data_IF_444033500350
#
_entry.id   IF_444033500350
#
_cell.length_a   1.000
_cell.length_b   1.000
_cell.length_c   1.000
_cell.angle_alpha   90.00
_cell.angle_beta   90.00
_cell.angle_gamma   90.00
#
_symmetry.space_group_name_H-M   'P 1'
#
loop_
_entity.id
_entity.type
_entity.pdbx_description
1 polymer ?
#
# COMPACT_ATOMS: atom_id res chain seq x y z
N UNK A 1 6.26 35.36 -10.60
CA UNK A 1 7.24 34.26 -9.50
C UNK A 1 6.07 33.84 -9.59
N UNK A 2 6.15 31.94 -10.11
CA UNK A 2 4.94 31.37 -9.63
C UNK A 2 5.40 30.35 -8.82
N UNK A 3 4.74 30.12 -7.98
CA UNK A 3 5.09 29.21 -6.93
C UNK A 3 4.63 28.06 -7.53
N UNK A 4 5.71 26.95 -7.81
CA UNK A 4 4.98 25.70 -7.96
C UNK A 4 4.85 24.79 -6.48
N UNK A 5 3.50 24.68 -6.21
CA UNK A 5 3.00 23.95 -5.31
C UNK A 5 3.53 22.04 -5.39
N UNK A 6 4.59 22.30 -4.53
CA UNK A 6 5.20 20.69 -4.11
C UNK A 6 3.88 19.73 -3.71
N UNK A 7 3.39 18.96 -4.43
CA UNK A 7 2.90 17.75 -4.13
C UNK A 7 3.04 16.78 -3.51
N UNK A 8 2.82 17.09 -1.69
CA UNK A 8 3.96 16.04 -0.72
C UNK A 8 3.02 14.52 -1.46
N UNK A 9 4.27 13.85 -1.40
CA UNK A 9 4.08 12.20 -1.91
C UNK A 9 4.66 11.09 -0.26
N UNK A 10 3.09 10.39 -0.36
CA UNK A 10 3.36 10.35 1.16
C UNK A 10 1.81 8.76 0.68
N UNK A 11 2.37 7.57 1.46
CA UNK A 11 2.02 5.91 1.37
C UNK A 11 0.50 6.06 1.90
N UNK A 12 -0.58 5.52 0.55
CA UNK A 12 -2.42 5.40 1.21
C UNK A 12 -2.14 4.02 1.64
N UNK A 13 -1.52 3.73 2.72
CA UNK A 13 -1.91 2.15 3.35
C UNK A 13 -2.80 2.44 4.77
N UNK A 14 -3.08 3.71 4.45
CA UNK A 14 -4.10 4.22 5.44
C UNK A 14 -4.27 6.10 5.15
N UNK A 15 -5.01 6.42 5.63
CA UNK A 15 -5.28 7.94 5.15
C UNK A 15 -4.57 9.08 5.72
N UNK A 16 -3.76 9.78 4.84
CA UNK A 16 -3.42 10.76 5.40
C UNK A 16 -4.36 12.18 6.14
N UNK A 17 -4.24 12.72 7.44
CA UNK A 17 -4.60 13.94 8.03
C UNK A 17 -3.68 14.93 7.31
N UNK A 18 -4.67 15.90 6.99
CA UNK A 18 -4.00 17.35 6.20
C UNK A 18 -4.25 18.13 7.31
N UNK A 19 -3.69 18.98 8.08
CA UNK A 19 -3.27 20.28 8.41
C UNK A 19 -4.16 21.87 7.71
N UNK A 20 -4.28 21.52 6.50
CA UNK A 20 -5.29 22.95 5.56
C UNK A 20 -5.89 22.02 4.45
N UNK A 21 -6.76 22.37 4.14
CA UNK A 21 -8.03 22.40 3.05
C UNK A 21 -7.00 22.08 1.27
N UNK A 22 -5.93 22.33 1.62
CA UNK A 22 -5.04 22.58 -0.23
C UNK A 22 -4.24 21.25 0.05
N UNK A 23 -3.67 20.65 0.91
CA UNK A 23 -2.06 20.19 0.48
C UNK A 23 -2.79 18.83 0.72
N UNK A 24 -3.40 18.12 0.31
CA UNK A 24 -4.04 16.84 -0.08
C UNK A 24 -2.47 16.10 -0.47
N UNK A 25 -1.40 14.94 0.05
CA UNK A 25 -0.31 14.11 0.02
C UNK A 25 -1.08 12.65 -1.27
N UNK A 26 -0.15 12.56 -1.98
CA UNK A 26 -0.50 11.42 -2.68
C UNK A 26 0.57 10.90 -2.96
N UNK A 27 0.60 9.62 -2.89
CA UNK A 27 1.73 8.22 -3.58
C UNK A 27 1.32 7.71 -4.75
N UNK A 28 2.22 7.10 -5.83
CA UNK A 28 1.77 6.70 -7.03
C UNK A 28 2.21 5.27 -6.71
N UNK A 29 3.20 4.72 -5.99
CA UNK A 29 3.92 3.15 -5.62
C UNK A 29 3.97 3.26 -3.81
N UNK A 30 3.30 2.46 -3.06
CA UNK A 30 3.48 1.94 -2.06
C UNK A 30 4.04 0.20 -1.52
N UNK A 31 4.71 0.26 0.00
CA UNK A 31 5.37 -0.88 0.08
C UNK A 31 4.66 -1.65 1.78
N UNK A 32 4.34 -2.71 1.69
CA UNK A 32 3.86 -3.05 3.32
C UNK A 32 4.69 -4.44 3.48
N UNK A 33 4.38 -4.70 4.84
CA UNK A 33 5.66 -6.11 5.76
C UNK A 33 4.24 -6.53 6.16
N UNK A 34 3.59 -7.59 5.97
CA UNK A 34 2.75 -8.43 6.87
C UNK A 34 3.06 -9.73 7.43
N UNK A 35 3.73 -9.57 9.16
CA UNK A 35 4.21 -10.63 9.65
C UNK A 35 3.29 -11.43 10.73
N UNK A 36 3.19 -12.84 10.11
CA UNK A 36 2.58 -13.94 11.41
C UNK A 36 3.27 -14.08 11.95
N UNK A 37 3.54 -13.97 13.63
CA UNK A 37 4.32 -13.99 14.35
C UNK A 37 3.36 -14.38 15.67
N UNK A 38 4.07 -15.32 16.48
CA UNK A 38 3.37 -15.84 18.22
C UNK A 38 2.38 -14.75 18.72
N UNK A 39 2.78 -13.68 18.55
CA UNK A 39 1.82 -12.30 19.43
C UNK A 39 0.42 -12.10 18.79
N UNK A 40 0.32 -12.44 17.36
CA UNK A 40 -1.16 -12.10 16.14
C UNK A 40 -0.28 -11.44 14.81
N UNK A 41 -0.40 -10.66 14.66
CA UNK A 41 0.37 -10.00 13.12
C UNK A 41 0.84 -8.41 13.63
N UNK A 42 2.05 -8.62 12.89
CA UNK A 42 3.00 -7.02 12.45
C UNK A 42 2.48 -6.67 11.36
N UNK A 43 2.19 -5.69 11.18
CA UNK A 43 2.33 -4.80 9.91
C UNK A 43 3.54 -3.91 9.92
N UNK A 44 3.96 -3.61 9.03
CA UNK A 44 5.32 -2.86 8.84
C UNK A 44 5.08 -1.87 7.53
N UNK A 45 5.00 -0.81 7.58
CA UNK A 45 5.15 -0.26 6.62
C UNK A 45 6.32 1.70 6.26
N UNK A 46 6.69 0.91 5.02
CA UNK A 46 7.41 2.29 4.82
C UNK A 46 6.91 3.51 4.61
N UNK A 47 7.04 4.75 5.10
CA UNK A 47 7.30 5.83 4.88
C UNK A 47 8.03 6.74 3.99
N UNK A 48 7.60 7.41 3.17
CA UNK A 48 8.07 8.93 2.39
C UNK A 48 7.16 9.68 2.63
N UNK A 49 7.58 11.29 2.86
CA UNK A 49 6.91 11.97 3.10
C UNK A 49 7.87 13.22 2.67
N UNK A 50 7.29 14.43 1.79
CA UNK A 50 7.78 15.64 0.77
C UNK A 50 6.77 16.47 1.97
N UNK A 51 6.92 16.64 2.97
CA UNK A 51 6.55 18.16 3.61
C UNK A 51 7.18 18.53 4.97
N UNK A 52 6.51 19.49 5.46
CA UNK A 52 6.48 20.18 6.96
C UNK A 52 6.12 18.83 8.55
N UNK A 53 6.61 19.17 9.00
CA UNK A 53 6.67 18.03 10.21
C UNK A 53 5.27 18.49 10.51
N UNK A 54 5.44 19.55 10.96
CA UNK A 54 3.61 20.23 11.52
C UNK A 54 2.63 19.86 10.90
N UNK A 55 2.43 19.33 9.50
CA UNK A 55 1.44 18.96 8.41
C UNK A 55 1.70 17.44 8.53
N UNK A 56 2.19 16.82 9.49
CA UNK A 56 2.09 15.04 8.95
C UNK A 56 1.14 15.04 10.14
N UNK A 57 0.42 14.03 9.67
CA UNK A 57 -1.11 13.48 10.25
C UNK A 57 -1.27 12.06 9.76
N UNK A 58 -1.32 10.67 10.57
CA UNK A 58 -1.78 9.45 9.62
C UNK A 58 -2.27 8.49 9.85
N UNK A 59 -3.49 8.28 10.00
CA UNK A 59 -4.46 7.03 10.32
C UNK A 59 -4.52 5.76 10.08
N UNK A 60 -3.91 5.23 10.49
CA UNK A 60 -3.75 3.33 10.09
C UNK A 60 -5.01 2.50 10.50
N UNK A 61 -5.89 1.84 10.05
CA UNK A 61 -6.45 0.69 10.68
C UNK A 61 -5.96 -0.12 10.43
N UNK A 62 -6.14 -1.08 12.17
CA UNK A 62 -5.17 -1.97 11.75
C UNK A 62 -6.34 -3.03 12.79
N UNK A 63 -6.13 -4.57 11.87
CA UNK A 63 -7.50 -5.26 12.40
C UNK A 63 -6.47 -5.88 13.96
N UNK A 64 -7.91 -6.09 14.94
CA UNK A 64 -7.01 -6.63 15.79
C UNK A 64 -7.01 -5.25 17.13
N UNK A 65 -6.92 -5.99 18.35
CA UNK A 65 -6.20 -4.79 19.45
C UNK A 65 -4.91 -4.39 19.14
N UNK A 66 -4.44 -3.09 19.63
CA UNK A 66 -3.25 -2.53 19.81
C UNK A 66 -2.77 -1.65 20.85
N UNK A 67 -1.59 -2.36 21.34
CA UNK A 67 -1.61 -1.67 23.08
C UNK A 67 -0.29 -1.06 23.08
N UNK A 68 -0.08 -0.52 24.36
CA UNK A 68 0.82 0.55 24.24
C UNK A 68 2.50 0.03 24.82
N UNK A 69 3.21 0.22 23.68
CA UNK A 69 4.29 -0.42 23.29
C UNK A 69 4.20 -1.26 21.68
N UNK A 70 3.07 -1.52 21.43
CA UNK A 70 3.12 -2.57 19.71
C UNK A 70 3.54 -1.60 18.56
N UNK A 71 3.26 -0.18 18.58
CA UNK A 71 3.49 0.92 17.68
C UNK A 71 5.49 0.96 17.71
N UNK A 72 6.36 0.69 16.84
CA UNK A 72 7.36 0.57 16.76
C UNK A 72 7.88 1.25 15.76
N UNK A 73 9.11 1.61 15.54
CA UNK A 73 10.28 2.25 14.86
C UNK A 73 10.88 0.49 14.32
N UNK A 74 11.05 0.79 12.96
CA UNK A 74 11.83 -0.47 11.76
C UNK A 74 12.58 0.27 11.18
N UNK A 75 14.06 -0.48 10.89
CA UNK A 75 14.98 -0.25 10.15
C UNK A 75 14.06 -0.42 8.44
N UNK A 76 14.00 0.78 7.70
CA UNK A 76 13.31 0.58 6.71
C UNK A 76 14.49 -0.06 5.16
N UNK A 77 15.55 -0.64 5.27
CA UNK A 77 16.42 -1.35 4.87
C UNK A 77 15.90 -2.82 4.69
N UNK A 78 14.82 -3.10 5.70
CA UNK A 78 14.11 -4.29 5.22
C UNK A 78 13.63 -4.19 3.95
N UNK A 79 12.78 -3.05 3.68
CA UNK A 79 11.84 -3.33 2.39
C UNK A 79 13.26 -3.17 1.01
N UNK A 80 13.98 -2.78 1.35
CA UNK A 80 14.63 -2.87 0.02
C UNK A 80 15.76 -4.24 0.18
N UNK A 81 16.12 -4.66 1.23
CA UNK A 81 15.93 -6.07 1.05
C UNK A 81 15.22 -7.44 0.53
N UNK A 82 14.01 -6.98 0.94
CA UNK A 82 12.44 -8.11 -0.12
C UNK A 82 12.62 -7.73 -1.05
N UNK A 83 12.36 -6.37 -1.44
CA UNK A 83 12.47 -5.85 -3.37
C UNK A 83 13.23 -6.61 -3.43
N UNK A 84 14.54 -6.30 -3.35
CA UNK A 84 15.65 -6.93 -3.98
C UNK A 84 15.82 -8.70 -4.52
N UNK A 85 15.62 -8.75 -3.51
CA UNK A 85 15.03 -10.54 -3.13
C UNK A 85 14.28 -11.22 -4.04
N UNK A 86 13.31 -10.45 -4.59
CA UNK A 86 11.76 -10.44 -5.21
C UNK A 86 11.23 -10.13 -6.17
N UNK A 87 12.45 -9.44 -6.75
CA UNK A 87 12.16 -8.57 -8.11
C UNK A 87 11.94 -9.95 -9.26
N UNK A 88 10.53 -9.46 -10.18
CA UNK A 88 10.81 -10.13 -11.41
C UNK A 88 11.90 -10.18 -11.60
N UNK A 89 12.24 -11.75 -12.71
CA UNK A 89 13.80 -11.90 -13.53
C UNK A 89 13.29 -11.54 -15.21
N UNK A 90 14.26 -10.47 -15.44
CA UNK A 90 14.40 -10.51 -17.23
C UNK A 90 15.72 -11.88 -17.66
N UNK A 91 14.93 -12.45 -19.11
CA UNK A 91 15.01 -14.10 -19.63
C UNK A 91 15.20 -13.19 -21.15
N UNK A 92 16.15 -13.57 -22.05
CA UNK A 92 16.20 -13.30 -23.28
C UNK A 92 15.90 -14.41 -23.95
N UNK A 93 15.43 -14.04 -25.20
CA UNK A 93 14.56 -15.06 -25.94
C UNK A 93 15.11 -14.51 -27.35
N UNK A 94 15.48 -15.45 -28.48
CA UNK A 94 15.63 -15.32 -29.91
C UNK A 94 14.18 -15.64 -30.74
N UNK A 95 13.86 -14.49 -31.03
CA UNK A 95 12.35 -14.60 -31.70
C UNK A 95 11.76 -15.85 -32.62
N UNK A 96 10.95 -16.40 -32.77
CA UNK A 96 9.86 -17.20 -33.29
C UNK A 96 8.76 -17.12 -33.78
N UNK A 97 8.34 -15.81 -35.17
CA UNK A 97 6.97 -15.33 -35.13
C UNK A 97 5.55 -16.41 -35.31
N UNK A 98 5.26 -15.77 -34.47
CA UNK A 98 3.74 -16.45 -34.75
C UNK A 98 2.69 -15.68 -33.76
N UNK A 99 1.45 -14.80 -33.85
CA UNK A 99 0.30 -14.24 -33.14
C UNK A 99 -0.85 -14.58 -33.57
N UNK A 100 -1.98 -14.03 -33.13
CA UNK A 100 -3.06 -13.39 -33.42
C UNK A 100 -3.71 -13.03 -31.91
N UNK A 101 -4.79 -11.71 -31.99
CA UNK A 101 -5.51 -11.17 -31.36
C UNK A 101 -7.01 -11.25 -31.17
N UNK A 102 -7.46 -10.88 -30.04
CA UNK A 102 -9.57 -11.21 -30.09
C UNK A 102 -9.37 -9.64 -29.77
N UNK A 103 -10.60 -9.14 -30.36
CA UNK A 103 -11.29 -8.51 -29.37
C UNK A 103 -12.73 -8.66 -29.43
N UNK A 104 -13.04 -7.12 -27.60
CA UNK A 104 -14.26 -7.28 -26.88
C UNK A 104 -15.28 -5.95 -27.49
N UNK A 105 -16.76 -6.30 -26.31
CA UNK A 105 -17.49 -4.99 -26.94
C UNK A 105 -18.34 -4.78 -25.84
N UNK A 106 -19.47 -4.07 -25.75
CA UNK A 106 -19.68 -3.02 -25.06
C UNK A 106 -21.91 -2.84 -24.52
N UNK A 107 -22.31 -1.95 -23.97
CA UNK A 107 -22.08 -1.30 -22.61
C UNK A 107 -23.41 -1.53 -21.90
N UNK A 108 -23.28 -0.79 -20.38
CA UNK A 108 -24.04 0.09 -19.69
C UNK A 108 -25.51 -0.46 -19.39
N UNK A 109 -26.33 0.27 -18.36
CA UNK A 109 -25.71 1.49 -16.95
C UNK A 109 -27.10 1.92 -16.66
N UNK A 110 -26.56 3.11 -15.21
CA UNK A 110 -27.29 3.10 -14.57
C UNK A 110 -28.38 2.82 -13.19
N UNK A 111 -28.89 3.69 -12.02
CA UNK A 111 -28.20 4.47 -11.21
C UNK A 111 -28.86 5.01 -10.05
N UNK A 112 -28.83 5.77 -9.16
CA UNK A 112 -29.43 6.15 -7.98
C UNK A 112 -29.46 5.08 -6.81
N UNK A 113 -29.64 5.58 -5.16
CA UNK A 113 -29.64 7.06 -4.67
C UNK A 113 -29.36 7.33 -3.14
N UNK A 114 -29.39 7.98 -2.89
CA UNK A 114 -29.18 8.92 -1.33
C UNK A 114 -30.17 8.41 -0.46
N UNK A 115 -29.44 8.66 0.59
CA UNK A 115 -30.15 9.00 2.54
C UNK A 115 -29.43 8.98 3.70
N UNK A 116 -29.64 10.53 4.27
CA UNK A 116 -28.81 10.13 5.76
C UNK A 116 -29.09 10.44 6.95
N UNK A 117 -29.16 9.70 8.03
CA UNK A 117 -29.09 10.63 9.38
C UNK A 117 -28.25 10.08 10.25
N UNK A 118 -28.01 11.07 11.36
CA UNK A 118 -27.31 10.23 12.57
C UNK A 118 -27.48 10.16 13.99
N UNK A 119 -26.94 9.77 14.85
CA UNK A 119 -26.80 9.74 16.64
C UNK A 119 -24.95 10.01 16.91
N UNK A 120 -24.50 10.84 17.55
CA UNK A 120 -23.53 11.11 18.33
C UNK A 120 -23.17 10.12 19.71
N UNK A 121 -21.90 9.67 19.39
CA UNK A 121 -21.31 9.22 20.84
C UNK A 121 -19.44 9.47 20.94
N UNK A 122 -18.91 8.83 21.41
CA UNK A 122 -17.77 9.48 21.80
C UNK A 122 -16.53 8.49 20.90
N UNK A 123 -15.37 9.25 21.38
CA UNK A 123 -13.56 8.77 21.09
C UNK A 123 -13.15 8.49 22.18
N UNK A 124 -12.87 6.90 22.50
CA UNK A 124 -11.69 6.94 23.98
C UNK A 124 -10.21 6.64 23.24
N UNK A 125 -8.96 7.16 23.72
CA UNK A 125 -7.75 7.30 23.52
C UNK A 125 -7.20 6.05 24.70
N UNK A 126 -7.19 4.77 23.85
CA UNK A 126 -6.69 3.28 24.43
C UNK A 126 -5.19 3.10 25.03
N UNK A 127 -4.30 3.94 23.68
CA UNK A 127 -3.04 3.84 24.17
C UNK A 127 -2.61 4.93 23.51
N UNK A 128 -1.37 5.18 24.05
CA UNK A 128 -0.46 6.97 23.64
C UNK A 128 1.20 6.30 23.46
N UNK A 129 2.08 6.72 22.88
CA UNK A 129 3.43 6.96 22.86
C UNK A 129 4.45 7.11 22.22
N UNK A 130 5.52 6.70 21.62
CA UNK A 130 6.16 7.49 20.87
C UNK A 130 7.09 5.88 19.70
N UNK A 131 7.38 6.34 18.95
CA UNK A 131 7.95 4.96 18.61
C UNK A 131 8.61 6.18 17.07
N UNK A 132 10.19 6.41 17.52
CA UNK A 132 11.62 6.51 17.00
C UNK A 132 11.10 8.54 16.49
N UNK A 133 11.40 8.93 15.77
CA UNK A 133 10.28 10.33 15.30
C UNK A 133 8.74 10.53 15.38
N UNK A 134 8.15 9.50 15.33
CA UNK A 134 6.75 9.05 15.79
C UNK A 134 6.05 8.96 16.79
N UNK A 135 5.17 10.07 16.76
CA UNK A 135 4.11 10.29 18.16
C UNK A 135 2.90 8.91 17.54
N UNK A 136 2.33 8.57 18.48
CA UNK A 136 0.77 7.89 18.28
C UNK A 136 0.19 7.59 19.45
N UNK A 137 -1.16 8.02 19.08
CA UNK A 137 -2.42 7.64 19.90
C UNK A 137 -3.20 6.12 19.07
N UNK A 138 -3.52 5.23 19.70
CA UNK A 138 -4.28 4.70 18.98
C UNK A 138 -6.09 4.61 20.04
N UNK A 139 -6.93 4.58 19.17
CA UNK A 139 -8.43 5.28 19.36
C UNK A 139 -9.86 4.16 19.08
N UNK A 140 -10.67 4.10 20.05
CA UNK A 140 -11.63 3.34 19.70
C UNK A 140 -12.83 4.28 19.65
N UNK A 141 -13.14 4.21 18.47
CA UNK A 141 -14.11 5.59 18.39
C UNK A 141 -15.75 4.74 17.83
N UNK A 142 -16.66 5.30 18.22
CA UNK A 142 -18.13 4.82 18.54
C UNK A 142 -18.74 5.10 17.33
N UNK A 143 -18.26 5.98 16.33
CA UNK A 143 -18.75 6.36 14.76
C UNK A 143 -17.71 7.21 13.81
N UNK A 144 -17.46 7.21 12.65
CA UNK A 144 -17.00 8.01 11.57
C UNK A 144 -16.89 9.37 12.30
N UNK A 145 -17.86 10.25 12.27
CA UNK A 145 -18.28 11.54 12.89
C UNK A 145 -17.14 12.17 14.43
N UNK A 146 -17.36 11.04 15.32
CA UNK A 146 -16.82 11.33 16.68
C UNK A 146 -14.99 11.30 16.09
N UNK A 147 -14.47 10.60 15.53
CA UNK A 147 -13.06 10.22 15.43
C UNK A 147 -13.19 11.54 14.23
N UNK A 148 -13.85 12.02 13.24
CA UNK A 148 -13.69 13.20 12.72
C UNK A 148 -14.01 14.56 14.04
N UNK A 149 -14.69 14.81 14.70
CA UNK A 149 -14.05 15.84 15.38
C UNK A 149 -13.60 15.64 16.59
N UNK A 150 -13.09 14.69 17.15
CA UNK A 150 -11.55 14.05 18.03
C UNK A 150 -10.38 14.62 17.10
N UNK A 151 -9.83 14.37 15.65
CA UNK A 151 -9.22 15.16 14.63
C UNK A 151 -8.98 16.09 14.83
N UNK A 152 -10.29 17.10 14.16
CA UNK A 152 -10.40 18.23 14.43
C UNK A 152 -10.10 19.02 15.65
N UNK A 153 -10.10 18.10 16.58
CA UNK A 153 -9.87 18.77 18.02
C UNK A 153 -8.27 18.91 18.06
N UNK A 154 -7.13 17.78 17.75
CA UNK A 154 -5.71 17.47 17.75
C UNK A 154 -5.09 18.56 16.29
N UNK A 155 -6.30 19.22 15.33
CA UNK A 155 -5.86 20.03 13.99
C UNK A 155 -5.60 19.32 13.01
N UNK A 156 -6.33 18.38 12.81
CA UNK A 156 -6.46 17.13 11.69
C UNK A 156 -7.52 16.76 10.94
N UNK A 157 -7.91 17.54 9.71
CA UNK A 157 -8.84 16.80 9.06
C UNK A 157 -9.07 15.71 8.60
N UNK A 158 -10.40 14.97 8.56
CA UNK A 158 -10.86 13.65 8.41
C UNK A 158 -10.89 13.43 6.47
N UNK A 159 -11.46 14.40 6.31
CA UNK A 159 -11.85 14.40 4.13
C UNK A 159 -13.33 13.66 4.44
N UNK A 160 -13.30 13.37 3.00
CA UNK A 160 -14.60 12.16 2.19
C UNK A 160 -14.38 10.81 2.95
N UNK A 161 -13.44 10.39 3.73
CA UNK A 161 -12.96 9.21 4.73
C UNK A 161 -14.30 8.74 5.39
N UNK A 162 -15.19 9.82 6.36
CA UNK A 162 -15.92 9.39 6.89
C UNK A 162 -16.84 8.38 7.03
N UNK A 163 -17.40 7.84 6.04
CA UNK A 163 -18.31 6.94 5.75
C UNK A 163 -17.14 5.24 5.29
N UNK A 164 -16.04 5.52 4.88
CA UNK A 164 -15.35 4.45 5.36
C UNK A 164 -14.52 3.65 6.78
N UNK A 165 -14.81 4.75 7.81
CA UNK A 165 -14.65 4.51 9.08
C UNK A 165 -15.76 3.79 10.12
N UNK A 166 -16.83 4.52 9.39
CA UNK A 166 -18.12 4.09 9.88
C UNK A 166 -18.44 2.23 9.22
N UNK A 167 -18.05 2.23 8.03
CA UNK A 167 -17.90 0.56 7.90
C UNK A 167 -16.94 -0.05 8.93
N UNK A 168 -16.14 0.34 8.90
CA UNK A 168 -14.78 -0.27 9.74
C UNK A 168 -15.56 -0.73 11.52
N UNK A 169 -15.93 0.53 11.76
CA UNK A 169 -16.80 0.35 12.71
C UNK A 169 -17.56 -0.49 12.91
N UNK A 170 -18.81 -0.36 12.04
CA UNK A 170 -19.58 -1.40 12.28
C UNK A 170 -19.28 -2.75 12.13
N UNK A 171 -18.49 -2.92 11.30
CA UNK A 171 -17.80 -4.24 11.12
C UNK A 171 -17.17 -4.65 12.76
N UNK A 172 -16.36 -4.01 13.20
CA UNK A 172 -15.53 -4.11 14.31
C UNK A 172 -14.50 -5.07 14.51
N UNK A 173 -13.75 -4.88 15.10
CA UNK A 173 -12.41 -5.12 15.42
C UNK A 173 -11.30 -5.10 14.91
N UNK A 174 -11.39 -3.69 15.04
CA UNK A 174 -10.00 -2.96 14.30
C UNK A 174 -9.88 -1.76 15.16
N UNK A 175 -8.23 -1.31 15.83
CA UNK A 175 -8.18 -0.44 16.20
C UNK A 175 -7.34 0.35 15.12
N UNK A 176 -8.05 1.81 15.38
CA UNK A 176 -7.54 3.06 15.07
C UNK A 176 -6.30 3.83 15.11
N UNK A 177 -5.10 3.94 14.90
CA UNK A 177 -3.80 4.11 15.36
C UNK A 177 -3.58 5.87 14.41
N UNK A 178 -3.75 6.54 14.87
CA UNK A 178 -3.14 8.18 14.45
C UNK A 178 -1.81 8.44 14.78
N UNK A 179 -0.91 8.73 14.16
CA UNK A 179 0.15 8.62 14.20
C UNK A 179 0.63 10.44 13.72
N UNK A 180 1.74 11.10 14.47
CA UNK A 180 2.32 12.27 13.80
C UNK A 180 3.54 12.42 14.23
N UNK A 181 4.81 13.34 13.33
CA UNK A 181 5.82 13.83 14.06
C UNK A 181 6.07 14.56 15.30
N UNK A 182 7.05 14.14 15.91
CA UNK A 182 7.63 14.70 16.92
C UNK A 182 7.64 16.42 16.44
N UNK A 183 7.96 17.59 17.55
CA UNK A 183 8.26 18.79 17.02
C UNK A 183 10.15 18.80 17.37
N UNK A 184 10.72 17.89 17.46
CA UNK A 184 12.11 17.69 17.69
C UNK A 184 12.49 17.98 16.12
N UNK A 185 11.59 17.22 14.76
CA UNK A 185 12.05 16.87 13.60
C UNK A 185 11.84 18.58 12.38
N UNK A 186 11.05 19.38 13.43
CA UNK A 186 10.26 20.87 12.90
C UNK A 186 11.30 21.32 11.91
N UNK A 187 12.41 20.70 10.98
CA UNK A 187 13.13 21.18 9.97
C UNK A 187 13.12 19.97 8.67
N UNK A 188 11.79 20.03 8.03
CA UNK A 188 12.04 19.18 6.57
C UNK A 188 13.46 19.87 5.67
N UNK A 189 14.56 18.70 5.10
CA UNK A 189 14.86 19.51 4.09
C UNK A 189 14.10 19.40 2.77
N UNK A 190 15.00 20.97 2.07
CA UNK A 190 13.98 20.86 0.70
C UNK A 190 13.59 20.31 -0.17
N UNK A 191 14.85 19.29 0.03
CA UNK A 191 14.18 17.57 -1.06
C UNK A 191 13.41 16.51 -0.37
N UNK A 192 12.79 17.02 0.66
CA UNK A 192 11.52 16.14 1.25
C UNK A 192 12.59 15.46 2.33
N UNK A 193 11.72 14.24 2.99
CA UNK A 193 12.13 13.25 4.10
C UNK A 193 11.68 12.01 3.97
N UNK A 194 13.19 10.86 3.82
CA UNK A 194 12.94 9.81 4.06
C UNK A 194 12.51 9.42 6.10
N UNK A 195 11.33 8.92 5.83
CA UNK A 195 10.67 8.45 7.23
C UNK A 195 11.55 6.85 7.76
N UNK A 196 11.66 6.51 8.76
CA UNK A 196 11.74 5.11 9.09
C UNK A 196 10.61 4.38 8.83
N UNK A 197 10.69 3.28 9.22
CA UNK A 197 9.68 2.38 8.78
C UNK A 197 8.96 2.19 10.14
N UNK A 198 7.37 2.62 10.45
CA UNK A 198 6.75 2.17 11.08
C UNK A 198 6.40 0.92 11.01
N UNK A 199 6.08 -0.04 12.73
CA UNK A 199 5.86 -1.07 12.49
C UNK A 199 4.42 -1.02 13.87
N UNK A 200 3.29 -2.03 13.42
CA UNK A 200 2.17 -1.90 14.36
C UNK A 200 2.13 -3.47 14.43
N UNK A 201 2.79 -3.85 16.02
CA UNK A 201 1.55 -5.33 16.37
C UNK A 201 0.48 -5.39 17.12
N UNK A 202 -0.28 -6.13 16.47
CA UNK A 202 -1.53 -6.45 17.35
C UNK A 202 -1.94 -7.77 17.69
N UNK A 203 -3.24 -8.29 17.82
CA UNK A 203 -3.16 -9.80 18.18
C UNK A 203 -4.15 -10.63 17.51
N UNK A 204 -4.19 -9.90 16.29
CA UNK A 204 -5.37 -10.32 14.74
C UNK A 204 -4.49 -12.10 14.64
N UNK A 205 -5.51 -12.44 14.41
CA UNK A 205 -4.77 -13.50 13.85
C UNK A 205 -4.96 -13.52 12.10
N UNK A 206 -5.68 -12.64 11.50
CA UNK A 206 -5.34 -12.72 10.05
C UNK A 206 -5.08 -11.33 9.50
N UNK A 207 -4.42 -11.78 8.30
CA UNK A 207 -3.28 -10.63 7.80
C UNK A 207 -3.99 -10.01 7.02
N UNK A 208 -4.20 -8.75 7.35
CA UNK A 208 -5.15 -7.47 6.78
C UNK A 208 -4.48 -6.38 6.36
N UNK A 209 -5.12 -5.98 5.04
CA UNK A 209 -4.46 -4.74 4.66
C UNK A 209 -5.86 -3.21 3.86
N UNK A 210 -5.47 -2.12 4.83
CA UNK A 210 -6.71 -1.70 4.86
C UNK A 210 -7.24 -0.97 3.42
N UNK A 211 -7.07 -1.99 2.65
CA UNK A 211 -7.18 -1.19 1.15
C UNK A 211 -8.41 -0.01 0.50
N UNK A 212 -9.50 0.14 1.62
CA UNK A 212 -10.44 1.15 1.23
C UNK A 212 -9.70 2.41 1.94
N UNK A 213 -8.89 2.53 3.21
CA UNK A 213 -8.53 3.55 3.66
C UNK A 213 -7.40 4.47 2.56
N UNK A 214 -7.07 3.55 1.77
CA UNK A 214 -5.95 4.06 0.57
C UNK A 214 -6.69 5.26 -0.21
N UNK A 215 -8.40 4.93 -0.50
CA UNK A 215 -9.00 5.66 -1.36
C UNK A 215 -8.58 7.33 -1.37
N UNK A 216 -8.78 7.95 0.11
CA UNK A 216 -8.80 9.34 -0.15
C UNK A 216 -7.30 9.79 -0.56
N UNK A 217 -6.39 9.29 -0.27
CA UNK A 217 -4.80 9.64 -0.29
C UNK A 217 -4.03 8.91 -1.78
N UNK A 218 -4.81 8.17 -2.37
CA UNK A 218 -4.08 7.20 -3.54
C UNK A 218 -4.34 8.51 -5.10
N UNK A 219 -3.60 8.06 -5.93
CA UNK A 219 -3.55 9.02 -6.89
C UNK A 219 -4.91 8.45 -7.41
N UNK A 220 -5.36 8.60 -9.29
CA UNK A 220 -6.24 8.21 -9.80
C UNK A 220 -5.77 6.51 -9.88
N UNK A 221 -4.48 5.91 -9.57
CA UNK A 221 -4.02 4.65 -9.33
C UNK A 221 -3.30 4.16 -8.55
N UNK A 222 -2.76 3.09 -8.15
CA UNK A 222 -2.16 2.94 -6.96
C UNK A 222 -1.13 1.46 -7.55
N UNK A 223 0.12 1.51 -7.44
CA UNK A 223 1.17 0.69 -7.64
C UNK A 223 1.40 0.12 -6.04
N UNK A 224 0.73 -1.26 -5.53
CA UNK A 224 0.65 -1.88 -4.32
C UNK A 224 1.94 -3.04 -4.03
N UNK A 225 2.82 -3.10 -3.56
CA UNK A 225 3.70 -4.22 -3.24
C UNK A 225 3.25 -4.81 -1.80
N UNK A 226 2.42 -5.86 -1.68
CA UNK A 226 2.43 -6.52 -0.09
C UNK A 226 3.76 -7.87 -0.14
N UNK A 227 4.59 -7.52 0.54
CA UNK A 227 5.49 -8.85 0.81
C UNK A 227 4.91 -9.76 2.53
N UNK A 228 4.67 -11.01 2.34
CA UNK A 228 4.12 -11.24 3.54
C UNK A 228 5.04 -12.48 4.16
N UNK A 229 5.36 -12.46 5.32
CA UNK A 229 6.33 -13.46 5.98
C UNK A 229 5.47 -14.35 7.40
N UNK A 230 6.08 -15.52 6.79
CA UNK A 230 5.27 -16.60 7.97
C UNK A 230 6.06 -17.75 7.78
N UNK A 231 5.31 -19.09 8.19
CA UNK A 231 5.98 -20.18 7.38
C UNK A 231 5.26 -20.92 6.46
N UNK A 232 4.88 -20.67 5.64
CA UNK A 232 4.18 -20.93 3.81
C UNK A 232 3.84 -20.04 3.14
N UNK A 233 3.62 -20.64 1.94
CA UNK A 233 3.52 -19.99 0.54
C UNK A 233 2.51 -19.02 1.16
N UNK A 234 2.25 -17.70 0.89
CA UNK A 234 0.66 -16.83 1.08
C UNK A 234 0.54 -16.40 0.00
N UNK A 235 -1.15 -16.96 0.06
CA UNK A 235 -2.52 -16.66 -0.44
C UNK A 235 -3.31 -14.96 -0.51
N UNK A 236 -4.09 -14.50 -1.17
CA UNK A 236 -5.12 -13.68 -0.79
C UNK A 236 -6.51 -14.90 -0.72
N UNK A 237 -6.96 -15.06 0.84
CA UNK A 237 -8.44 -15.66 1.20
C UNK A 237 -9.37 -14.65 0.75
N UNK A 238 -9.86 -13.45 0.90
CA UNK A 238 -11.01 -12.91 0.55
C UNK A 238 -10.81 -11.11 -0.05
N UNK A 239 -11.93 -10.62 -0.47
CA UNK A 239 -12.12 -9.49 -0.58
C UNK A 239 -11.32 -9.30 -2.08
N UNK A 240 -10.03 -9.16 -2.33
CA UNK A 240 -9.26 -9.51 -3.75
C UNK A 240 -9.18 -10.81 -4.84
N UNK A 241 -9.18 -10.72 -5.32
CA UNK A 241 -8.37 -12.21 -6.14
C UNK A 241 -7.12 -12.28 -5.86
N UNK A 242 -6.94 -13.38 -6.27
CA UNK A 242 -5.38 -14.06 -6.30
C UNK A 242 -5.17 -14.41 -7.87
N UNK A 243 -4.08 -13.88 -8.41
CA UNK A 243 -3.48 -14.64 -9.84
C UNK A 243 -1.79 -14.65 -9.74
N UNK A 244 -1.99 -15.84 -10.04
CA UNK A 244 -0.83 -17.10 -10.19
C UNK A 244 -0.26 -16.69 -11.73
N UNK A 245 0.57 -16.17 -11.84
CA UNK A 245 1.91 -16.48 -13.65
C UNK A 245 3.22 -15.94 -13.45
N UNK A 246 3.35 -17.41 -13.35
CA UNK A 246 5.67 -16.50 -13.51
C UNK A 246 6.22 -16.59 -14.75
N UNK A 247 5.22 -15.80 -15.98
CA UNK A 247 6.01 -15.72 -17.12
C UNK A 247 4.88 -14.06 -17.67
N UNK A 248 6.10 -13.60 -18.58
CA UNK A 248 5.18 -12.43 -19.12
C UNK A 248 6.12 -11.77 -20.32
N UNK A 249 5.23 -12.09 -21.36
CA UNK A 249 6.57 -12.17 -22.42
C UNK A 249 6.40 -10.23 -23.07
N UNK A 250 6.55 -9.79 -22.65
CA UNK A 250 6.85 -8.16 -23.55
C UNK A 250 6.66 -7.83 -24.25
N UNK A 251 6.44 -8.72 -25.53
CA UNK A 251 6.04 -8.06 -26.91
C UNK A 251 6.93 -7.45 -27.63
N UNK A 252 8.07 -7.13 -27.05
CA UNK A 252 8.81 -5.97 -27.62
C UNK A 252 9.01 -4.38 -26.76
N UNK A 253 7.74 -4.43 -26.39
CA UNK A 253 7.82 -3.62 -24.88
C UNK A 253 9.13 -3.42 -24.00
N UNK A 254 8.95 -2.49 -23.32
CA UNK A 254 9.95 -1.98 -22.20
C UNK A 254 9.51 -3.06 -20.88
N UNK A 255 10.32 -3.85 -20.57
CA UNK A 255 9.75 -4.82 -19.40
C UNK A 255 9.07 -4.50 -18.23
N UNK A 256 9.54 -3.16 -17.65
CA UNK A 256 8.52 -2.27 -16.42
C UNK A 256 6.85 -2.08 -16.73
N UNK A 257 7.06 -1.51 -18.27
CA UNK A 257 5.73 -1.30 -19.11
C UNK A 257 4.57 -2.83 -19.11
N UNK A 258 5.40 -3.61 -19.94
CA UNK A 258 4.83 -4.77 -19.75
C UNK A 258 4.33 -5.38 -18.80
N UNK A 259 5.19 -4.91 -17.25
CA UNK A 259 4.71 -5.74 -16.09
C UNK A 259 3.51 -5.31 -15.52
N UNK A 260 3.87 -3.25 -15.59
CA UNK A 260 2.62 -2.52 -14.99
C UNK A 260 1.51 -2.54 -15.89
N UNK A 261 1.21 -2.92 -17.49
CA UNK A 261 0.03 -3.48 -18.04
C UNK A 261 -0.47 -4.35 -17.53
N UNK A 262 -0.13 -5.38 -17.60
CA UNK A 262 -0.66 -6.61 -17.07
C UNK A 262 -0.88 -6.45 -15.07
N UNK A 263 -0.22 -5.88 -14.57
CA UNK A 263 -0.34 -5.73 -13.27
C UNK A 263 -1.77 -4.44 -12.90
N UNK A 264 -2.15 -3.92 -14.25
CA UNK A 264 -3.12 -3.09 -14.17
C UNK A 264 -4.43 -3.68 -14.97
N UNK A 265 -3.89 -4.54 -16.04
CA UNK A 265 -5.29 -5.37 -16.02
C UNK A 265 -5.87 -6.24 -14.92
N UNK A 266 -5.02 -6.88 -14.27
CA UNK A 266 -5.37 -7.63 -13.34
C UNK A 266 -6.37 -6.66 -11.75
N UNK A 267 -5.59 -5.46 -11.61
CA UNK A 267 -5.94 -4.68 -10.53
C UNK A 267 -6.99 -3.99 -11.32
N UNK A 268 -7.34 -3.70 -12.41
CA UNK A 268 -8.83 -3.11 -12.94
C UNK A 268 -9.96 -4.01 -13.45
N UNK A 269 -9.64 -5.20 -12.80
CA UNK A 269 -10.80 -6.14 -13.28
C UNK A 269 -12.27 -6.18 -11.83
N UNK A 270 -13.30 -6.65 -12.49
CA UNK A 270 -14.56 -6.30 -11.57
C UNK A 270 -14.54 -6.63 -10.09
N UNK A 271 -13.70 -7.82 -10.56
CA UNK A 271 -12.97 -8.11 -8.89
C UNK A 271 -11.51 -8.09 -9.17
N UNK A 272 -10.93 -6.93 -8.33
CA UNK A 272 -9.55 -6.58 -8.67
C UNK A 272 -8.93 -7.82 -8.42
N UNK A 273 -7.12 -8.21 -8.60
CA UNK A 273 -6.41 -9.09 -8.33
C UNK A 273 -5.12 -8.83 -8.00
N UNK A 274 -4.40 -9.11 -6.39
CA UNK A 274 -2.91 -9.07 -6.53
C UNK A 274 -2.44 -10.57 -7.35
N UNK A 275 -1.36 -10.18 -7.99
CA UNK A 275 -0.31 -11.17 -8.99
C UNK A 275 0.49 -11.64 -7.68
N UNK A 276 0.42 -12.77 -7.71
CA UNK A 276 1.57 -13.36 -6.75
C UNK A 276 2.97 -13.63 -7.41
N UNK A 277 4.00 -12.37 -7.29
CA UNK A 277 5.40 -12.44 -8.00
C UNK A 277 6.08 -13.01 -7.51
N UNK A 278 6.65 -13.34 -6.51
CA UNK A 278 7.62 -14.01 -6.06
C UNK A 278 7.07 -14.81 -4.20
N UNK A 279 7.69 -16.15 -4.57
CA UNK A 279 7.93 -16.85 -2.64
C UNK A 279 8.72 -17.67 -2.67
N UNK A 280 9.63 -18.06 -1.69
CA UNK A 280 10.90 -18.72 -1.61
C UNK A 280 10.86 -18.85 -0.14
N UNK A 281 11.96 -19.13 0.66
CA UNK A 281 12.25 -19.19 2.00
C UNK A 281 13.53 -18.04 1.24
N UNK A 282 13.50 -17.29 2.80
CA UNK A 282 14.11 -16.17 3.45
C UNK A 282 14.49 -15.98 4.66
N UNK A 283 15.67 -15.99 4.86
CA UNK A 283 16.75 -15.72 6.10
C UNK A 283 16.21 -16.74 7.23
N UNK A 284 14.98 -18.02 7.31
CA UNK A 284 14.74 -18.08 8.59
C UNK A 284 13.26 -18.77 8.48
N UNK A 285 12.42 -17.70 7.76
CA UNK A 285 11.06 -17.32 7.25
C UNK A 285 10.44 -17.92 5.86
N UNK A 286 9.36 -17.99 5.46
CA UNK A 286 8.99 -18.06 4.03
C UNK A 286 8.51 -16.64 3.45
N UNK A 287 8.89 -16.37 2.62
CA UNK A 287 8.44 -14.64 2.06
C UNK A 287 7.68 -15.28 1.02
N UNK A 288 6.71 -14.79 0.75
CA UNK A 288 5.90 -14.17 -0.59
C UNK A 288 5.51 -12.69 -1.31
N UNK A 289 5.81 -12.59 -2.22
CA UNK A 289 5.10 -11.22 -2.89
C UNK A 289 4.25 -10.65 -3.54
N UNK A 290 3.21 -9.90 -3.34
CA UNK A 290 2.13 -9.54 -4.09
C UNK A 290 2.38 -8.10 -5.13
N UNK A 291 2.30 -8.00 -6.13
CA UNK A 291 1.67 -6.93 -6.86
C UNK A 291 0.58 -6.09 -7.23
N UNK A 292 0.15 -5.17 -7.18
CA UNK A 292 -0.67 -4.57 -7.99
C UNK A 292 -0.69 -3.06 -8.66
N UNK A 293 -1.55 -3.24 -9.54
CA UNK A 293 -1.77 -1.74 -9.73
C UNK A 293 -3.48 -0.94 -9.98
N UNK A 294 -3.76 -1.09 -9.31
CA UNK A 294 -5.35 -1.15 -8.58
C UNK A 294 -5.94 0.48 -9.39
N UNK A 295 -6.60 0.88 -9.81
CA UNK A 295 -7.42 2.58 -10.06
C UNK A 295 -8.17 2.29 -8.52
N UNK A 296 -8.50 4.00 -8.20
CA UNK A 296 -8.67 4.48 -7.38
C UNK A 296 -10.43 3.57 -7.11
N UNK A 297 -10.91 3.80 -7.69
CA UNK A 297 -12.51 2.85 -8.03
C UNK A 297 -12.53 1.39 -7.54
N UNK A 298 -12.07 0.72 -7.53
CA UNK A 298 -11.73 -0.45 -7.15
C UNK A 298 -11.62 -0.90 -5.82
N UNK A 299 -11.18 -0.11 -4.80
CA UNK A 299 -10.40 0.08 -3.47
C UNK A 299 -12.29 0.15 -2.54
N UNK A 300 -13.07 -0.87 -2.96
CA UNK A 300 -14.46 -1.05 -2.13
C UNK A 300 -14.15 -1.58 -0.94
N UNK A 301 -13.07 -2.85 -0.81
CA UNK A 301 -13.38 -4.06 0.02
C UNK A 301 -11.64 -4.12 0.47
N UNK A 302 -10.84 -4.48 1.38
CA UNK A 302 -9.93 -5.02 1.87
C UNK A 302 -9.66 -6.67 1.78
N UNK A 303 -8.48 -6.63 1.25
CA UNK A 303 -7.81 -7.91 0.95
C UNK A 303 -7.69 -8.49 2.62
N UNK A 304 -7.59 -9.77 2.31
CA UNK A 304 -7.11 -10.63 3.28
C UNK A 304 -6.28 -11.73 3.06
N UNK A 305 -5.02 -11.49 3.52
CA UNK A 305 -4.44 -12.68 3.19
C UNK A 305 -3.98 -13.53 4.33
N UNK A 306 -3.49 -14.84 3.97
CA UNK A 306 -3.71 -15.91 5.07
C UNK A 306 -2.15 -17.07 4.46
N UNK A 307 -2.47 -18.09 4.79
CA UNK A 307 -1.37 -19.47 4.40
C UNK A 307 -1.86 -20.15 3.66
N UNK A 308 -1.68 -21.26 3.05
CA UNK A 308 -1.82 -22.46 2.16
C UNK A 308 -0.82 -23.57 2.85
N UNK A 309 -1.38 -24.78 3.00
CA UNK A 309 -0.70 -25.96 3.29
C UNK A 309 0.62 -26.47 3.04
N UNK A 310 1.39 -25.40 1.99
CA UNK A 310 2.41 -25.69 1.23
C UNK A 310 3.53 -24.51 1.22
N UNK A 311 4.83 -25.09 0.87
CA UNK A 311 5.50 -24.33 0.31
C UNK A 311 6.13 -24.78 -0.79
N UNK A 312 6.24 -23.86 -1.88
CA UNK A 312 6.97 -23.90 -3.40
C UNK A 312 6.95 -22.47 -3.75
N UNK A 313 8.11 -22.91 -4.54
CA UNK A 313 8.67 -21.12 -5.50
C UNK A 313 8.13 -21.00 -6.73
N UNK A 314 7.90 -19.65 -6.54
CA UNK A 314 7.50 -18.73 -7.12
C UNK A 314 8.78 -17.66 -7.58
N UNK A 315 8.72 -17.30 -9.15
CA UNK A 315 9.59 -16.23 -9.32
C UNK A 315 9.24 -16.20 -10.98
N UNK A 316 8.19 -14.43 -10.76
CA UNK A 316 7.95 -14.16 -12.11
C UNK A 316 8.86 -14.18 -13.37
N UNK A 317 8.95 -14.10 -14.46
CA UNK A 317 10.20 -14.21 -15.36
C UNK A 317 9.56 -13.11 -16.77
N UNK A 318 10.17 -12.20 -16.79
CA UNK A 318 9.55 -11.35 -17.88
C UNK A 318 10.46 -12.07 -19.68
N UNK A 319 10.18 -11.74 -20.49
CA UNK A 319 10.91 -12.45 -21.84
C UNK A 319 11.35 -11.39 -22.22
N UNK A 320 12.04 -10.94 -23.18
CA UNK A 320 12.44 -9.93 -24.07
C UNK A 320 13.70 -10.41 -25.22
N UNK A 321 12.65 -9.90 -26.36
CA UNK A 321 13.53 -9.99 -27.67
C UNK A 321 14.78 -9.35 -27.81
N UNK A 322 15.60 -10.05 -28.68
CA UNK A 322 17.04 -9.75 -28.14
C UNK A 322 17.61 -9.02 -29.72
N UNK A 323 16.66 -8.69 -30.79
CA UNK A 323 16.31 -7.84 -31.87
C UNK A 323 16.01 -6.97 -31.96
N UNK A 324 15.71 -6.33 -30.91
CA UNK A 324 14.70 -5.03 -30.88
C UNK A 324 16.06 -3.68 -30.70
N UNK A 325 16.50 -2.94 -31.99
CA UNK A 325 17.69 -2.79 -32.31
C UNK A 325 17.97 -1.15 -32.06
N UNK A 326 17.15 -0.72 -30.65
CA UNK A 326 16.74 0.59 -30.04
C UNK A 326 16.82 0.53 -28.58
N UNK A 327 17.23 -0.69 -27.93
CA UNK A 327 17.09 -1.09 -26.76
C UNK A 327 17.93 -0.59 -25.66
N UNK A 328 17.97 0.89 -25.56
CA UNK A 328 19.07 1.60 -24.28
C UNK A 328 18.24 1.28 -22.99
N UNK A 329 17.08 0.61 -22.93
CA UNK A 329 16.76 -0.12 -21.64
C UNK A 329 17.47 -1.23 -21.29
N UNK A 330 18.60 -1.90 -21.75
CA UNK A 330 19.20 -2.94 -21.58
C UNK A 330 20.32 -2.61 -20.22
N UNK A 331 20.43 -1.36 -19.95
CA UNK A 331 21.18 -0.96 -18.73
C UNK A 331 20.25 -0.46 -17.81
N UNK A 332 18.79 -0.33 -17.64
CA UNK A 332 18.02 -0.38 -16.70
C UNK A 332 17.86 -1.25 -15.92
N UNK A 333 18.13 -1.23 -14.81
CA UNK A 333 17.92 -2.20 -13.19
C UNK A 333 16.25 -1.80 -13.33
N UNK A 334 15.73 -3.00 -12.84
CA UNK A 334 14.17 -2.90 -12.49
C UNK A 334 14.34 -2.31 -11.22
N UNK A 335 15.26 -1.70 -10.53
CA UNK A 335 14.96 -0.65 -9.55
C UNK A 335 14.17 0.87 -9.61
N UNK A 336 13.80 0.89 -10.99
CA UNK A 336 13.11 1.37 -11.63
C UNK A 336 11.62 1.36 -11.10
N UNK A 337 10.82 0.55 -10.91
CA UNK A 337 9.60 0.43 -10.00
C UNK A 337 9.48 0.48 -8.69
N UNK A 338 10.37 1.27 -7.98
CA UNK A 338 9.80 1.95 -6.81
C UNK A 338 10.75 3.25 -6.42
N UNK A 339 11.06 4.15 -7.22
CA UNK A 339 11.56 5.41 -6.63
C UNK A 339 11.99 6.37 -8.06
N UNK A 340 10.89 7.00 -9.02
CA UNK A 340 11.79 8.13 -10.08
C UNK A 340 10.75 9.25 -9.28
N UNK A 341 11.47 10.21 -8.77
CA UNK A 341 12.66 10.78 -9.31
C UNK A 341 13.53 11.90 -9.20
N UNK A 342 14.68 11.24 -8.81
CA UNK A 342 15.58 11.96 -8.39
C UNK A 342 16.44 12.83 -9.28
N UNK A 343 15.99 14.16 -9.39
CA UNK A 343 16.72 15.07 -9.86
C UNK A 343 18.31 15.66 -10.10
N UNK A 344 18.82 15.99 -11.06
CA UNK A 344 20.59 16.28 -10.78
C UNK A 344 20.15 18.15 -10.94
N UNK A 345 21.30 18.60 -10.75
CA UNK A 345 21.61 20.06 -10.94
C UNK A 345 20.59 21.02 -10.75
#
# INVERSE_FOLDING_TARGET
MFFFALMSQALPCAYLLTTDQGALAVSDAQEVILEANNAGVRTSYRIQYEGDAESFGWLVVVRGTVGEGDVTETDESIFDTLRDKSQPRLIKTQMQSGGSGIGCGETASKSMGDFSSDESLNVEVTAQGFAGPFAYQVLSAESGDALSTWLDSEGFELGDTEQTIDEYISEGGYSFVAVTLTPEDSQTPQDGRILPALSIQSDATELHFPARMATSSMAEKQRTTVFVLGENTANVQSGWNMTDNSYIDSQGEDPVVAFEDVLLTEGSAEVPAYWRTYSSAHDGVWLTRFDTLAPRVVHTIDPLFGFEDAQYDIETQIEVYENDSGAMWLLVPLLGLGLVRRRRD
#
